data_IF_186976139206
#
_entry.id   IF_186976139206
#
_cell.length_a   1.000
_cell.length_b   1.000
_cell.length_c   1.000
_cell.angle_alpha   90.00
_cell.angle_beta   90.00
_cell.angle_gamma   90.00
#
_symmetry.space_group_name_H-M   'P 1'
#
loop_
_entity.id
_entity.type
_entity.pdbx_description
1 polymer ?
#
# COMPACT_ATOMS: atom_id res chain seq x y z
N UNK A 1 8.35 15.58 -8.53
CA UNK A 1 8.58 14.81 -7.07
C UNK A 1 7.23 13.17 -6.68
N UNK A 2 6.29 13.74 -6.68
CA UNK A 2 5.17 12.98 -6.75
C UNK A 2 4.81 12.23 -7.54
N UNK A 3 5.41 12.30 -9.13
CA UNK A 3 4.90 11.20 -9.93
C UNK A 3 6.04 10.63 -10.05
N UNK A 4 7.70 10.94 -9.52
CA UNK A 4 8.37 9.69 -9.19
C UNK A 4 8.51 9.28 -7.82
N UNK A 5 7.79 9.21 -6.98
CA UNK A 5 7.11 8.33 -5.54
C UNK A 5 6.21 7.42 -5.98
N UNK A 6 5.11 7.79 -6.65
CA UNK A 6 3.86 7.02 -7.48
C UNK A 6 4.96 5.76 -8.47
N UNK A 7 6.01 6.04 -9.49
CA UNK A 7 6.49 4.99 -10.17
C UNK A 7 7.85 4.49 -9.66
N UNK A 8 8.33 4.67 -8.25
CA UNK A 8 9.25 4.19 -7.61
C UNK A 8 8.68 3.46 -6.16
N UNK A 9 7.53 3.28 -5.93
CA UNK A 9 6.76 3.09 -4.76
C UNK A 9 6.11 1.46 -5.08
N UNK A 10 5.45 1.32 -4.01
CA UNK A 10 4.73 -0.64 -4.15
C UNK A 10 3.44 -0.18 -4.75
N UNK A 11 3.47 -1.07 -5.70
CA UNK A 11 2.13 -0.70 -6.99
C UNK A 11 0.59 -0.84 -6.50
N UNK A 12 1.16 -1.87 -6.01
CA UNK A 12 -0.23 -2.45 -4.76
C UNK A 12 -1.05 -1.78 -3.57
N UNK A 13 0.13 -0.84 -3.16
CA UNK A 13 -0.35 -0.54 -2.01
C UNK A 13 -0.82 0.88 -2.07
N UNK A 14 -0.26 1.47 -3.03
CA UNK A 14 -0.93 2.69 -3.99
C UNK A 14 -2.18 2.65 -4.54
N UNK A 15 -2.30 1.56 -5.26
CA UNK A 15 -3.63 0.95 -6.44
C UNK A 15 -4.77 1.18 -4.87
N UNK A 16 -3.98 0.15 -3.92
CA UNK A 16 -5.39 -0.29 -3.22
C UNK A 16 -5.82 1.35 -2.30
N UNK A 17 -4.68 1.84 -2.08
CA UNK A 17 -4.94 3.29 -1.32
C UNK A 17 -6.16 4.00 -1.94
N UNK A 18 -5.71 4.61 -3.33
CA UNK A 18 -6.58 5.61 -4.06
C UNK A 18 -8.12 4.86 -4.27
N UNK A 19 -8.02 3.50 -4.70
CA UNK A 19 -9.72 2.54 -4.64
C UNK A 19 -10.20 2.91 -3.18
N UNK A 20 -9.82 3.02 -1.90
CA UNK A 20 -10.53 2.77 -0.81
C UNK A 20 -10.56 4.31 -0.27
N UNK A 21 -9.78 5.49 -0.94
CA UNK A 21 -10.01 7.19 -0.63
C UNK A 21 -11.33 7.36 -1.84
N UNK A 22 -11.21 6.74 -3.06
CA UNK A 22 -12.54 6.95 -4.05
C UNK A 22 -13.75 6.19 -3.42
N UNK A 23 -14.03 5.22 -2.62
CA UNK A 23 -15.00 4.73 -1.89
C UNK A 23 -15.32 5.30 -0.21
N UNK A 24 -14.85 5.85 0.18
CA UNK A 24 -14.59 6.09 1.44
C UNK A 24 -16.11 6.97 2.29
N UNK A 25 -16.50 7.74 1.14
CA UNK A 25 -17.40 8.81 1.43
C UNK A 25 -18.83 8.07 1.06
N UNK A 26 -18.95 7.28 0.31
CA UNK A 26 -19.76 6.36 -0.32
C UNK A 26 -20.35 5.33 0.40
N UNK A 27 -19.22 4.72 1.52
CA UNK A 27 -19.42 3.86 2.10
C UNK A 27 -19.71 3.75 3.67
N UNK A 28 -20.48 2.81 4.47
CA UNK A 28 -20.55 3.05 6.05
C UNK A 28 -19.41 2.64 6.38
N UNK A 29 -18.90 3.86 7.82
CA UNK A 29 -17.47 3.27 8.20
C UNK A 29 -17.42 1.74 8.23
N UNK A 30 -18.86 1.13 9.18
CA UNK A 30 -17.97 -0.50 8.90
C UNK A 30 -17.73 -0.52 7.92
N UNK A 31 -18.15 -0.89 6.68
CA UNK A 31 -17.94 -1.48 5.30
C UNK A 31 -16.64 -0.90 5.16
N UNK A 32 -16.15 0.21 5.21
CA UNK A 32 -14.62 0.91 4.60
C UNK A 32 -13.82 0.46 5.84
N UNK A 33 -13.93 0.04 6.94
CA UNK A 33 -12.78 -0.30 7.80
C UNK A 33 -12.73 -1.87 7.31
N UNK A 34 -13.66 -2.77 6.75
CA UNK A 34 -13.49 -3.86 6.35
C UNK A 34 -12.58 -4.02 5.39
N UNK A 35 -12.97 -2.94 4.14
CA UNK A 35 -12.30 -2.78 3.02
C UNK A 35 -10.66 -2.31 3.01
N UNK A 36 -10.60 -1.98 4.21
CA UNK A 36 -8.99 -1.39 4.25
C UNK A 36 -8.30 -2.42 5.55
N UNK A 37 -9.00 -3.34 5.80
CA UNK A 37 -8.51 -4.77 6.89
C UNK A 37 -8.21 -5.68 5.89
N UNK A 38 -9.31 -5.71 4.33
CA UNK A 38 -9.05 -6.93 3.46
C UNK A 38 -7.69 -6.32 2.45
N UNK A 39 -7.95 -5.13 2.17
CA UNK A 39 -6.64 -4.27 1.50
C UNK A 39 -5.51 -4.50 1.92
N UNK A 40 -5.42 -4.19 3.71
CA UNK A 40 -3.71 -4.04 4.49
C UNK A 40 -3.77 -5.69 4.49
N UNK A 41 -4.13 -6.86 4.52
CA UNK A 41 -3.83 -8.65 4.37
C UNK A 41 -3.31 -8.50 3.29
N UNK A 42 -4.13 -8.12 1.87
CA UNK A 42 -3.31 -8.41 0.66
C UNK A 42 -1.89 -7.51 0.37
N UNK A 43 -1.62 -6.54 0.93
CA UNK A 43 -0.46 -6.00 0.91
C UNK A 43 0.59 -6.47 1.67
N UNK A 44 -0.07 -6.66 2.94
CA UNK A 44 1.40 -7.83 3.88
C UNK A 44 1.58 -9.07 3.22
N UNK A 45 0.85 -9.55 2.07
CA UNK A 45 1.32 -10.92 1.52
C UNK A 45 2.18 -10.46 0.11
N UNK A 46 2.98 -9.64 0.33
CA UNK A 46 2.99 -8.98 -1.17
C UNK A 46 5.27 -9.03 -0.51
N UNK A 47 5.89 -9.22 -1.59
CA UNK A 47 7.54 -8.87 -1.15
C UNK A 47 7.63 -7.73 -1.13
N UNK A 48 7.19 -6.96 -1.67
CA UNK A 48 7.21 -4.96 -1.35
C UNK A 48 6.89 -4.52 -0.07
N UNK A 49 5.67 -5.75 0.65
CA UNK A 49 5.44 -5.42 2.06
C UNK A 49 6.52 -5.77 2.61
N UNK A 50 6.84 -6.97 2.60
CA UNK A 50 8.54 -7.42 3.09
C UNK A 50 10.04 -7.06 3.40
N UNK A 51 9.71 -6.35 1.99
CA UNK A 51 10.96 -5.08 1.44
C UNK A 51 11.05 -3.77 2.07
N UNK A 52 9.80 -3.35 2.32
CA UNK A 52 9.54 -2.46 3.03
C UNK A 52 9.52 -2.48 4.63
N UNK A 53 9.33 -3.38 5.06
CA UNK A 53 9.66 -3.71 7.05
C UNK A 53 10.85 -4.13 6.91
N UNK A 54 11.88 -4.51 5.92
CA UNK A 54 12.92 -4.30 5.87
C UNK A 54 14.09 -3.69 5.79
N UNK A 55 13.42 -2.73 4.91
CA UNK A 55 14.48 -1.33 4.41
C UNK A 55 14.12 -0.38 5.96
N UNK A 56 13.22 -0.57 6.32
CA UNK A 56 12.92 0.21 7.75
C UNK A 56 13.51 -0.09 8.85
N UNK A 57 13.42 -1.46 8.67
CA UNK A 57 14.36 -1.78 10.33
C UNK A 57 15.55 -1.50 10.24
N UNK A 58 16.12 -1.77 8.84
CA UNK A 58 17.77 -1.58 8.23
C UNK A 58 18.66 -0.15 8.07
N UNK A 59 17.49 0.74 8.02
CA UNK A 59 17.13 2.32 8.13
C UNK A 59 18.11 2.83 6.61
N UNK A 60 17.61 2.21 5.77
CA UNK A 60 17.78 2.18 4.12
C UNK A 60 16.71 2.35 3.32
N UNK A 61 16.99 3.12 2.23
CA UNK A 61 15.36 3.30 1.08
C UNK A 61 15.37 2.15 0.66
N UNK A 62 13.60 1.52 0.43
CA UNK A 62 13.04 0.37 0.30
C UNK A 62 13.52 0.42 -1.62
N UNK A 63 13.37 -0.70 -1.79
CA UNK A 63 13.72 -1.36 -3.82
C UNK A 63 12.36 -1.83 -3.87
N UNK A 64 11.21 -1.29 -4.21
CA UNK A 64 9.93 -1.85 -4.50
C UNK A 64 10.01 -2.32 -6.02
N UNK A 65 9.32 -3.73 -6.36
CA UNK A 65 9.28 -4.24 -7.38
C UNK A 65 10.69 -4.47 -8.16
N UNK A 66 11.42 -5.13 -7.42
CA UNK A 66 12.45 -6.04 -8.03
C UNK A 66 11.95 -7.47 -8.23
N UNK A 67 11.54 -7.29 -9.25
CA UNK A 67 11.31 -8.72 -10.50
C UNK A 67 11.15 -8.60 -11.95
#
# INVERSE_FOLDING_TARGET
>A
QVAWALATGPVLAIRNGKRLLSQALSQSLSAQLQSEAQSFGACAATEDFAEGVRAFLDKRTPRFGDN
#
